data_IF_566657488567
#
_entry.id   IF_566657488567
#
_cell.length_a   1.000
_cell.length_b   1.000
_cell.length_c   1.000
_cell.angle_alpha   90.00
_cell.angle_beta   90.00
_cell.angle_gamma   90.00
#
_symmetry.space_group_name_H-M   'P 1'
#
loop_
_entity.id
_entity.type
_entity.pdbx_description
1 polymer ?
#
# COMPACT_ATOMS: atom_id res chain seq x y z
N UNK A 1 -10.69 -9.56 -5.96
CA UNK A 1 -10.02 -8.25 -5.68
C UNK A 1 -10.02 -7.66 -4.70
N UNK A 2 -8.93 -6.96 -4.33
CA UNK A 2 -8.59 -6.46 -3.19
C UNK A 2 -8.07 -5.45 -3.50
N UNK A 3 -8.82 -3.82 -3.33
CA UNK A 3 -8.63 -2.50 -3.33
C UNK A 3 -8.18 -2.35 -1.90
N UNK A 4 -6.77 -1.84 -1.65
CA UNK A 4 -6.31 -1.44 -0.50
C UNK A 4 -5.78 0.10 -0.55
N UNK A 5 -6.69 0.76 0.67
CA UNK A 5 -6.33 2.60 0.31
C UNK A 5 -5.74 2.74 1.96
N UNK A 6 -4.52 3.58 1.33
CA UNK A 6 -3.74 3.58 2.49
C UNK A 6 -3.48 5.35 2.45
N UNK A 7 -3.79 6.26 3.40
CA UNK A 7 -3.58 7.79 3.75
C UNK A 7 -2.19 7.56 4.45
N UNK A 8 -1.55 8.00 4.42
CA UNK A 8 0.06 8.33 4.74
C UNK A 8 0.18 10.13 5.19
N UNK A 9 0.36 10.51 6.32
CA UNK A 9 0.60 11.59 6.64
C UNK A 9 2.45 11.38 7.09
N UNK A 10 2.69 12.22 6.40
CA UNK A 10 4.24 12.47 6.36
C UNK A 10 4.71 14.22 7.13
N UNK A 11 5.54 13.70 8.13
CA UNK A 11 6.01 15.06 9.04
C UNK A 11 7.86 14.71 8.16
N UNK A 12 8.17 15.66 7.64
CA UNK A 12 9.86 15.99 6.80
C UNK A 12 10.48 16.80 7.97
N UNK A 13 11.14 16.65 8.98
CA UNK A 13 12.04 17.23 10.45
C UNK A 13 13.19 17.58 9.43
N UNK A 14 13.79 16.57 8.80
CA UNK A 14 15.57 17.44 7.55
C UNK A 14 14.94 17.22 6.27
N UNK A 15 16.20 17.89 5.66
CA UNK A 15 15.96 18.06 4.16
C UNK A 15 17.58 18.24 3.73
N UNK A 16 18.14 17.44 3.20
CA UNK A 16 19.32 17.42 2.43
C UNK A 16 19.57 17.38 1.19
N UNK A 17 18.08 17.81 0.69
CA UNK A 17 18.05 18.51 -0.41
C UNK A 17 17.97 19.28 -1.32
N UNK A 18 17.94 20.25 -2.24
CA UNK A 18 17.43 21.07 -3.05
C UNK A 18 15.85 21.39 -3.36
N UNK A 19 15.29 20.53 -2.74
CA UNK A 19 13.60 20.69 -3.56
C UNK A 19 13.11 21.79 -2.35
N UNK A 20 12.06 22.48 -2.98
CA UNK A 20 11.86 23.78 -2.24
C UNK A 20 9.85 23.30 -1.81
N UNK A 21 9.87 22.46 -0.97
CA UNK A 21 8.72 21.62 -0.05
C UNK A 21 7.68 22.81 -0.18
N UNK A 22 8.12 23.80 0.29
CA UNK A 22 6.57 25.28 0.06
C UNK A 22 6.37 25.79 -1.19
N UNK A 23 6.93 25.31 -2.20
CA UNK A 23 6.66 25.97 -3.30
C UNK A 23 5.69 25.13 -3.98
N UNK A 24 6.39 23.34 -3.89
CA UNK A 24 5.80 22.58 -4.30
C UNK A 24 5.55 20.77 -3.55
N UNK A 25 4.89 21.12 -2.20
CA UNK A 25 4.45 20.19 -1.61
C UNK A 25 3.53 19.04 -2.43
N UNK A 26 2.79 19.49 -3.33
CA UNK A 26 1.89 18.05 -3.84
C UNK A 26 2.70 17.35 -5.05
N UNK A 27 3.94 18.37 -5.30
CA UNK A 27 4.94 17.40 -6.32
C UNK A 27 5.87 16.24 -5.73
N UNK A 28 6.21 16.59 -4.28
CA UNK A 28 7.09 15.72 -3.48
C UNK A 28 5.65 14.78 -2.95
N UNK A 29 4.52 15.05 -2.51
CA UNK A 29 3.61 14.24 -2.12
C UNK A 29 3.25 12.98 -3.74
N UNK A 30 3.28 13.70 -4.65
CA UNK A 30 2.81 12.84 -5.97
C UNK A 30 4.01 11.82 -6.44
N UNK A 31 5.33 12.32 -5.77
CA UNK A 31 6.90 11.59 -5.67
C UNK A 31 6.72 10.38 -5.17
N UNK A 32 6.42 10.84 -3.77
CA UNK A 32 6.44 9.73 -2.17
C UNK A 32 5.38 8.99 -2.79
N UNK A 33 4.19 9.02 -3.38
CA UNK A 33 2.57 7.79 -3.60
C UNK A 33 3.09 7.09 -4.79
N UNK A 34 3.72 7.63 -6.06
CA UNK A 34 4.43 6.90 -6.67
C UNK A 34 5.53 5.67 -6.51
N UNK A 35 6.39 6.17 -5.54
CA UNK A 35 7.54 5.08 -5.16
C UNK A 35 6.83 4.31 -4.08
N UNK A 36 6.23 5.02 -3.00
CA UNK A 36 5.41 3.92 -2.12
C UNK A 36 4.27 2.89 -2.57
N UNK A 37 3.61 2.91 -3.64
CA UNK A 37 3.24 2.35 -5.06
C UNK A 37 4.04 1.01 -5.51
N UNK A 38 4.94 1.65 -5.89
CA UNK A 38 6.25 0.45 -6.77
C UNK A 38 6.86 -0.44 -5.31
N UNK A 39 6.82 0.02 -4.41
CA UNK A 39 7.22 -0.41 -3.07
C UNK A 39 6.62 -1.49 -2.67
N UNK A 40 4.91 -1.40 -2.38
CA UNK A 40 3.85 -1.96 -2.00
C UNK A 40 3.66 -2.90 -3.24
N UNK A 41 3.93 -2.99 -4.16
CA UNK A 41 3.33 -3.48 -5.87
C UNK A 41 4.66 -4.31 -5.36
N UNK A 42 5.74 -4.11 -4.79
CA UNK A 42 7.02 -5.52 -4.95
C UNK A 42 6.57 -5.94 -3.94
N UNK A 43 6.39 -5.49 -3.18
CA UNK A 43 5.93 -6.28 -1.87
C UNK A 43 5.09 -7.18 -2.23
N UNK A 44 3.54 -7.12 -2.57
CA UNK A 44 2.71 -7.94 -3.37
C UNK A 44 3.05 -9.37 -4.09
N UNK A 45 3.67 -8.55 -5.35
CA UNK A 45 4.56 -9.84 -5.67
C UNK A 45 5.23 -10.95 -5.14
N UNK A 46 5.83 -10.42 -3.94
CA UNK A 46 6.58 -11.37 -2.86
C UNK A 46 5.59 -12.12 -2.41
N UNK A 47 4.85 -11.46 -1.56
CA UNK A 47 3.66 -12.20 -0.73
C UNK A 47 2.96 -13.23 -1.87
N UNK A 48 2.93 -12.95 -2.57
CA UNK A 48 1.76 -14.27 -3.91
C UNK A 48 3.08 -15.01 -4.24
N UNK A 49 3.96 -14.81 -4.72
CA UNK A 49 5.22 -15.19 -4.90
C UNK A 49 5.26 -16.65 -4.09
N UNK A 50 5.59 -16.31 -2.63
CA UNK A 50 5.52 -17.26 -1.57
C UNK A 50 4.19 -17.91 -1.07
N UNK A 51 3.11 -17.39 -1.34
CA UNK A 51 2.04 -17.74 -1.53
C UNK A 51 1.38 -17.61 -0.32
N UNK A 52 1.76 -16.81 0.86
CA UNK A 52 1.59 -16.29 2.21
C UNK A 52 0.81 -14.89 2.40
N UNK A 53 -0.26 -14.87 3.38
CA UNK A 53 -0.74 -13.85 3.63
C UNK A 53 -0.35 -13.06 4.92
N UNK A 54 0.54 -12.19 5.29
CA UNK A 54 0.87 -12.09 6.70
C UNK A 54 0.21 -10.43 6.63
N UNK A 55 -0.63 -9.51 5.72
CA UNK A 55 -1.55 -8.97 5.46
C UNK A 55 -3.08 -9.31 6.23
N UNK A 56 -3.80 -10.53 6.19
CA UNK A 56 -4.65 -10.94 6.92
C UNK A 56 -5.85 -11.11 5.36
N UNK A 57 -5.67 -11.01 4.39
CA UNK A 57 -6.64 -10.49 3.12
C UNK A 57 -7.83 -12.13 3.58
N UNK A 58 -7.01 -13.09 4.02
CA UNK A 58 -7.97 -13.90 3.76
C UNK A 58 -9.37 -13.84 4.70
N UNK A 59 -8.89 -13.37 6.26
CA UNK A 59 -10.13 -13.16 6.70
C UNK A 59 -10.97 -11.90 6.34
N UNK A 60 -10.79 -11.10 5.29
CA UNK A 60 -11.49 -10.17 5.00
C UNK A 60 -12.13 -10.95 3.37
N UNK A 61 -11.72 -12.22 2.96
CA UNK A 61 -11.95 -12.65 2.32
C UNK A 61 -13.07 -13.82 2.53
N UNK A 62 -13.01 -13.98 3.51
CA UNK A 62 -14.59 -14.58 4.44
C UNK A 62 -15.68 -14.09 4.59
N UNK A 63 -15.19 -12.82 4.71
CA UNK A 63 -16.74 -12.23 4.83
C UNK A 63 -17.91 -12.21 3.43
N UNK A 64 -17.24 -12.48 2.10
CA UNK A 64 -17.63 -12.33 0.91
C UNK A 64 -18.56 -13.58 0.46
N UNK A 65 -19.33 -13.52 -0.23
CA UNK A 65 -20.70 -14.88 -0.21
C UNK A 65 -19.73 -15.95 -0.26
N UNK A 66 -20.53 -16.74 0.35
CA UNK A 66 -20.00 -18.14 0.84
C UNK A 66 -19.61 -19.21 -0.55
N UNK A 67 -20.13 -19.33 -1.55
CA UNK A 67 -19.70 -20.02 -2.68
C UNK A 67 -18.18 -19.69 -3.53
N UNK A 68 -17.74 -18.93 -3.09
CA UNK A 68 -16.14 -18.28 -3.79
C UNK A 68 -15.46 -18.43 -2.79
N UNK A 69 -15.56 -18.19 -1.62
CA UNK A 69 -14.80 -18.73 -0.57
C UNK A 69 -14.50 -20.14 0.10
N UNK A 70 -15.54 -21.07 -0.14
CA UNK A 70 -15.74 -22.00 0.14
C UNK A 70 -15.15 -23.27 -0.87
N UNK A 71 -14.60 -22.62 -1.89
CA UNK A 71 -13.93 -23.23 -2.84
C UNK A 71 -12.16 -22.97 -2.77
N UNK A 72 -11.96 -21.93 -1.85
CA UNK A 72 -10.28 -21.19 -1.98
C UNK A 72 -9.79 -21.04 -0.81
N UNK A 73 -10.55 -22.22 0.53
CA UNK A 73 -10.61 -21.83 1.82
C UNK A 73 -9.23 -22.64 1.91
N UNK A 74 -8.96 -24.23 1.53
CA UNK A 74 -8.40 -25.10 1.72
C UNK A 74 -7.13 -24.46 1.03
N UNK A 75 -6.52 -24.26 0.14
CA UNK A 75 -5.51 -22.74 -0.55
C UNK A 75 -5.28 -22.16 -0.62
N UNK A 76 -5.69 -20.93 0.22
CA UNK A 76 -5.53 -19.75 0.25
C UNK A 76 -4.28 -19.75 -0.12
N UNK A 77 -3.66 -19.78 0.28
CA UNK A 77 -2.02 -19.23 -0.38
C UNK A 77 -2.02 -19.15 -2.41
N UNK A 78 -2.44 -20.26 -2.49
CA UNK A 78 -2.79 -20.21 -4.06
C UNK A 78 -3.78 -19.74 -4.75
N UNK A 79 -4.62 -19.67 -3.72
CA UNK A 79 -6.07 -18.48 -4.14
C UNK A 79 -5.37 -17.10 -4.33
N UNK A 80 -4.34 -16.64 -2.89
CA UNK A 80 -3.85 -14.95 -3.30
C UNK A 80 -3.08 -14.94 -3.97
N UNK A 81 -2.01 -15.94 -4.85
CA UNK A 81 -1.01 -15.93 -5.46
C UNK A 81 -2.21 -15.38 -6.70
N UNK A 82 -2.72 -15.89 -7.25
CA UNK A 82 -3.74 -15.45 -8.46
C UNK A 82 -4.99 -13.74 -8.26
N UNK A 83 -4.45 -13.60 -7.10
CA UNK A 83 -5.48 -12.34 -6.85
C UNK A 83 -5.01 -11.56 -6.94
N UNK A 84 -5.83 -10.51 -8.22
CA UNK A 84 -5.73 -9.21 -8.53
C UNK A 84 -5.70 -7.99 -6.78
N UNK A 85 -4.28 -7.53 -6.76
CA UNK A 85 -4.43 -6.54 -4.92
C UNK A 85 -3.58 -5.08 -5.92
N UNK A 86 -4.53 -4.14 -5.76
CA UNK A 86 -4.14 -3.04 -5.79
C UNK A 86 -3.94 -2.35 -4.26
N UNK A 87 -2.92 -1.77 -4.48
CA UNK A 87 -2.28 -0.82 -3.16
C UNK A 87 -2.19 0.85 -3.96
N UNK A 88 -3.69 1.83 -3.03
CA UNK A 88 -2.98 3.41 -3.73
C UNK A 88 -2.75 3.60 -2.33
N UNK A 89 -1.38 3.61 -2.15
CA UNK A 89 -0.84 5.43 -1.17
C UNK A 89 -1.66 6.54 -1.63
N UNK A 90 -2.47 7.47 -0.51
CA UNK A 90 -2.43 8.50 -0.48
C UNK A 90 -1.76 9.57 0.50
N UNK A 91 -0.53 10.46 0.20
CA UNK A 91 0.50 11.07 1.20
C UNK A 91 0.56 12.29 0.91
N UNK A 92 -0.27 12.86 2.21
CA UNK A 92 -0.73 14.18 2.58
C UNK A 92 0.84 14.27 3.72
N UNK A 93 1.33 15.79 3.30
CA UNK A 93 2.90 16.31 4.23
C UNK A 93 2.06 17.29 4.65
N UNK A 94 2.17 17.01 6.20
CA UNK A 94 1.68 17.76 7.32
C UNK A 94 2.32 19.61 7.85
N UNK A 95 3.86 18.96 7.82
CA UNK A 95 4.89 19.84 8.45
C UNK A 95 6.07 19.32 7.79
N UNK A 96 7.08 20.80 7.07
CA UNK A 96 8.17 20.64 6.99
C UNK A 96 9.41 21.15 8.03
N UNK A 97 8.78 20.76 9.18
CA UNK A 97 10.25 21.39 10.38
C UNK A 97 9.93 22.88 10.37
N UNK A 98 8.92 23.61 10.79
CA UNK A 98 9.16 25.12 10.95
C UNK A 98 9.62 24.94 12.11
N UNK A 99 11.17 25.58 12.03
CA UNK A 99 11.71 25.89 13.06
C UNK A 99 11.33 27.18 13.58
N UNK A 100 10.65 27.41 14.94
CA UNK A 100 9.91 28.51 15.56
C UNK A 100 11.24 29.54 15.36
#
# INVERSE_FOLDING_TARGET
MFNIDVNVEVVVTERLFPFDLNKHPERMESLLEHRLKKENEALVEKLQKHQVDPLGLGVYAREYPYDAWNKEQDDWGKALSRARITVSPQVEIRNFGVTM
#
